data_IF_668377330752
#
_entry.id   IF_668377330752
#
_cell.length_a   1.000
_cell.length_b   1.000
_cell.length_c   1.000
_cell.angle_alpha   90.00
_cell.angle_beta   90.00
_cell.angle_gamma   90.00
#
_symmetry.space_group_name_H-M   'P 1'
#
loop_
_entity.id
_entity.type
_entity.pdbx_description
1 polymer ?
#
# COMPACT_ATOMS: atom_id res chain seq x y z
N UNK A 1 5.26 18.01 -19.70
CA UNK A 1 4.61 17.51 -18.53
C UNK A 1 4.79 18.94 -17.68
N UNK A 2 3.91 19.31 -16.78
CA UNK A 2 3.34 20.55 -15.41
C UNK A 2 4.72 19.37 -14.77
N UNK A 3 5.20 20.95 -13.80
CA UNK A 3 6.49 20.20 -12.69
C UNK A 3 5.42 19.98 -11.33
N UNK A 4 5.30 18.85 -11.76
CA UNK A 4 4.25 18.27 -10.85
C UNK A 4 5.06 17.74 -9.13
N UNK A 5 5.63 18.62 -8.47
CA UNK A 5 6.69 18.83 -7.47
C UNK A 5 5.78 18.69 -5.96
N UNK A 6 6.70 18.03 -4.51
CA UNK A 6 6.06 17.66 -3.72
C UNK A 6 5.29 18.75 -2.86
N UNK A 7 5.49 19.95 -3.28
CA UNK A 7 5.05 21.20 -2.68
C UNK A 7 3.61 22.05 -3.56
N UNK A 8 3.28 20.88 -4.51
CA UNK A 8 2.00 20.77 -4.87
C UNK A 8 1.10 20.04 -4.75
N UNK A 9 1.07 18.76 -3.94
CA UNK A 9 0.30 17.95 -3.07
C UNK A 9 -0.26 18.55 -2.28
N UNK A 10 -1.50 17.87 -2.20
CA UNK A 10 -2.34 18.70 -0.77
C UNK A 10 -1.80 18.03 0.64
N UNK A 11 -2.32 18.77 1.83
CA UNK A 11 -1.77 18.74 2.75
C UNK A 11 -2.36 17.39 3.03
N UNK A 12 -3.46 17.24 3.13
CA UNK A 12 -4.29 16.08 3.54
C UNK A 12 -4.04 14.54 3.18
N UNK A 13 -3.21 14.40 1.34
CA UNK A 13 -3.03 13.73 1.19
C UNK A 13 -1.98 13.00 1.48
N UNK A 14 -0.87 14.20 1.97
CA UNK A 14 0.08 13.52 2.76
C UNK A 14 -0.18 12.88 4.39
N UNK A 15 -1.16 13.67 5.08
CA UNK A 15 -1.67 12.95 6.17
C UNK A 15 -1.77 11.84 6.02
N UNK A 16 -3.33 11.56 4.69
CA UNK A 16 -3.41 10.21 4.67
C UNK A 16 -2.22 9.19 4.41
N UNK A 17 -1.22 9.56 3.90
CA UNK A 17 -0.13 9.15 3.56
C UNK A 17 0.80 8.78 4.89
N UNK A 18 0.87 9.39 5.66
CA UNK A 18 1.62 9.08 7.22
C UNK A 18 0.60 8.05 8.13
N UNK A 19 -0.45 8.52 7.79
CA UNK A 19 -1.09 7.53 9.20
C UNK A 19 -0.54 6.18 8.45
N UNK A 20 -0.04 5.66 6.78
CA UNK A 20 -0.03 4.77 6.48
C UNK A 20 1.78 4.12 6.74
N UNK A 21 2.18 5.29 6.93
CA UNK A 21 3.66 4.95 7.52
C UNK A 21 4.22 4.64 8.84
N UNK A 22 3.20 5.44 10.00
CA UNK A 22 2.50 5.09 10.96
C UNK A 22 2.35 3.30 11.29
N UNK A 23 1.34 2.85 10.66
CA UNK A 23 1.15 1.38 10.89
C UNK A 23 2.71 0.78 10.11
N UNK A 24 2.85 1.13 9.57
CA UNK A 24 4.25 0.17 8.63
C UNK A 24 5.25 0.12 10.06
N UNK A 25 5.86 1.22 10.45
CA UNK A 25 6.82 1.40 11.35
C UNK A 25 6.36 1.47 12.95
N UNK A 26 5.04 0.98 13.22
CA UNK A 26 4.67 1.39 14.54
C UNK A 26 5.05 2.49 15.57
N UNK A 27 4.68 3.60 14.53
CA UNK A 27 5.01 5.35 15.33
C UNK A 27 3.73 5.91 15.77
N UNK A 28 3.59 6.59 16.24
CA UNK A 28 2.41 7.42 16.19
C UNK A 28 3.58 8.87 16.24
N UNK A 29 2.74 10.09 15.21
CA UNK A 29 3.00 11.56 15.27
C UNK A 29 2.06 12.12 16.07
N UNK A 30 2.31 13.13 16.84
CA UNK A 30 2.17 14.35 17.68
C UNK A 30 1.13 14.83 16.95
N UNK A 31 0.35 16.18 17.26
CA UNK A 31 -0.33 16.63 16.91
C UNK A 31 0.62 17.75 15.78
N UNK A 32 1.42 18.50 16.76
CA UNK A 32 2.04 19.66 16.43
C UNK A 32 3.09 19.26 15.77
N UNK A 33 3.65 17.73 15.89
CA UNK A 33 5.22 17.27 15.52
C UNK A 33 5.72 18.02 14.35
N UNK A 34 5.00 18.00 13.27
CA UNK A 34 5.60 18.02 12.07
C UNK A 34 5.65 19.33 11.67
N UNK A 35 5.02 20.25 12.35
CA UNK A 35 4.67 21.61 12.07
C UNK A 35 6.25 22.09 11.58
N UNK A 36 7.19 21.99 12.10
CA UNK A 36 8.74 22.47 12.22
C UNK A 36 9.50 21.48 10.58
N UNK A 37 8.64 20.28 10.14
CA UNK A 37 9.72 20.08 8.85
C UNK A 37 9.03 20.60 7.61
N UNK A 38 10.27 21.01 7.02
CA UNK A 38 10.06 21.88 5.62
C UNK A 38 10.34 21.05 4.13
N UNK A 39 10.93 20.19 4.44
CA UNK A 39 11.67 19.49 3.55
C UNK A 39 11.19 17.57 3.30
N UNK A 40 11.27 17.40 2.66
CA UNK A 40 11.20 15.66 2.30
C UNK A 40 12.72 14.86 3.14
N UNK A 41 13.77 15.68 3.09
CA UNK A 41 14.99 15.33 3.78
C UNK A 41 14.48 14.68 5.31
N UNK A 42 14.04 16.14 5.90
CA UNK A 42 13.93 16.24 7.08
C UNK A 42 12.87 15.15 7.78
N UNK A 43 11.68 15.48 6.94
CA UNK A 43 10.86 14.43 7.03
C UNK A 43 11.25 12.73 7.82
N UNK A 44 12.24 12.77 6.75
CA UNK A 44 13.27 10.82 6.48
C UNK A 44 13.93 10.70 7.74
N UNK A 45 14.61 12.06 8.41
CA UNK A 45 15.13 11.72 9.31
C UNK A 45 14.36 11.74 10.49
N UNK A 46 13.24 12.39 10.67
CA UNK A 46 12.48 12.41 12.08
C UNK A 46 12.01 11.35 12.02
N UNK A 47 11.38 10.76 11.08
CA UNK A 47 10.67 9.65 11.04
C UNK A 47 12.11 8.46 11.40
N UNK A 48 13.15 8.43 10.98
CA UNK A 48 14.54 7.41 11.18
C UNK A 48 14.86 7.49 12.23
N UNK A 49 14.48 8.71 13.13
CA UNK A 49 15.03 8.84 14.39
C UNK A 49 14.02 8.82 15.63
N UNK A 50 12.49 8.51 15.36
CA UNK A 50 11.55 8.69 15.87
C UNK A 50 11.29 6.87 15.85
N UNK A 51 12.24 5.99 15.19
CA UNK A 51 12.23 4.68 15.50
C UNK A 51 13.15 3.98 16.70
N UNK A 52 12.08 3.41 17.32
CA UNK A 52 13.14 3.35 19.04
C UNK A 52 13.44 1.37 19.25
N UNK A 53 13.81 0.85 17.79
CA UNK A 53 14.34 -0.11 17.65
C UNK A 53 15.83 -0.44 17.45
N UNK A 54 16.20 -1.38 17.46
CA UNK A 54 17.78 -1.85 17.36
C UNK A 54 18.14 -1.78 16.09
N UNK A 55 19.48 -0.48 15.43
CA UNK A 55 19.49 -0.72 14.02
C UNK A 55 20.59 -1.95 13.97
N UNK A 56 19.84 -2.61 12.96
CA UNK A 56 20.47 -4.00 11.65
C UNK A 56 20.80 -3.48 10.30
N UNK A 57 22.04 -3.88 9.95
CA UNK A 57 21.99 -3.37 8.33
C UNK A 57 21.75 -4.76 7.42
N UNK A 58 21.03 -5.68 7.91
CA UNK A 58 20.16 -5.97 6.82
C UNK A 58 19.16 -5.64 6.14
N UNK A 59 19.31 -6.44 5.11
CA UNK A 59 18.00 -6.11 3.87
C UNK A 59 16.26 -6.42 4.25
N UNK A 60 15.54 -5.34 4.60
CA UNK A 60 13.82 -5.67 4.88
C UNK A 60 13.29 -6.11 3.23
N UNK A 61 13.81 -5.81 2.32
CA UNK A 61 12.97 -6.27 0.95
C UNK A 61 13.66 -7.78 1.21
N UNK A 62 14.66 -8.01 1.42
CA UNK A 62 14.89 -9.43 0.85
C UNK A 62 14.99 -10.54 2.14
N UNK A 63 14.79 -10.10 3.18
CA UNK A 63 13.58 -10.42 4.22
C UNK A 63 12.15 -11.05 4.10
N UNK A 64 11.76 -9.60 3.49
CA UNK A 64 10.09 -9.53 3.27
C UNK A 64 9.90 -10.98 1.68
N UNK A 65 10.88 -11.19 0.95
CA UNK A 65 10.86 -12.00 -0.23
C UNK A 65 10.91 -13.30 0.00
N UNK A 66 11.74 -13.30 0.98
CA UNK A 66 12.40 -14.87 1.50
C UNK A 66 10.96 -15.23 2.47
N UNK A 67 10.72 -14.07 3.28
CA UNK A 67 9.27 -14.93 4.48
C UNK A 67 8.06 -14.99 3.26
N UNK A 68 7.88 -14.53 1.95
CA UNK A 68 6.65 -14.32 1.40
C UNK A 68 7.28 -15.80 0.80
N UNK A 69 8.18 -16.34 0.27
CA UNK A 69 8.16 -17.65 -0.47
C UNK A 69 8.57 -18.83 0.29
N UNK A 70 8.83 -18.30 1.54
CA UNK A 70 8.62 -19.14 3.12
C UNK A 70 6.92 -19.65 3.19
N UNK A 71 6.82 -18.51 2.83
CA UNK A 71 4.65 -18.48 3.67
C UNK A 71 3.77 -19.23 1.85
N UNK A 72 4.58 -19.01 1.12
CA UNK A 72 3.70 -19.81 -0.36
C UNK A 72 4.56 -20.78 0.20
N UNK A 73 5.37 -21.50 0.47
CA UNK A 73 5.96 -22.88 0.10
C UNK A 73 5.03 -23.23 1.49
N UNK A 74 4.92 -23.12 2.65
CA UNK A 74 3.91 -23.77 3.05
C UNK A 74 2.87 -23.69 3.22
N UNK A 75 1.87 -22.66 2.27
CA UNK A 75 0.75 -22.67 2.34
C UNK A 75 0.27 -23.39 1.02
N UNK A 76 0.91 -23.28 -0.21
CA UNK A 76 0.34 -23.86 -1.24
C UNK A 76 0.80 -25.33 -1.32
N UNK A 77 1.63 -25.75 -1.03
CA UNK A 77 2.01 -27.46 -0.84
C UNK A 77 3.04 -27.30 -1.99
N UNK A 78 3.10 -26.31 -2.55
CA UNK A 78 4.27 -26.26 -4.36
C UNK A 78 5.64 -26.80 -4.23
N UNK A 79 5.92 -27.76 -4.18
CA UNK A 79 7.30 -28.15 -4.23
C UNK A 79 8.23 -26.38 -4.88
N UNK A 80 7.92 -25.81 -5.14
CA UNK A 80 9.04 -24.64 -6.01
C UNK A 80 9.67 -24.02 -4.97
N UNK A 81 10.40 -24.93 -4.44
CA UNK A 81 12.12 -23.88 -3.94
C UNK A 81 12.41 -23.29 -4.36
N UNK A 82 13.02 -22.88 -5.57
CA UNK A 82 13.44 -22.06 -6.00
C UNK A 82 11.86 -20.53 -7.05
N UNK A 83 11.21 -19.74 -6.30
CA UNK A 83 10.58 -19.11 -7.03
C UNK A 83 11.73 -17.71 -7.45
N UNK A 84 11.62 -17.18 -8.29
CA UNK A 84 12.36 -15.77 -8.16
C UNK A 84 11.88 -14.54 -7.94
N UNK A 85 12.15 -13.59 -8.40
CA UNK A 85 11.46 -12.26 -7.94
C UNK A 85 10.51 -11.61 -9.10
N UNK A 86 10.65 -12.19 -10.34
CA UNK A 86 10.07 -12.25 -11.40
C UNK A 86 9.13 -12.95 -11.68
N UNK A 87 9.06 -13.92 -10.91
CA UNK A 87 8.14 -15.18 -11.07
C UNK A 87 6.38 -14.63 -10.92
N UNK A 88 5.84 -14.60 -12.27
CA UNK A 88 4.16 -13.96 -12.27
C UNK A 88 3.35 -14.93 -11.01
N UNK A 89 2.69 -13.51 -10.44
CA UNK A 89 1.73 -13.80 -9.21
C UNK A 89 0.20 -14.74 -9.72
N UNK A 90 -0.09 -14.54 -11.50
CA UNK A 90 -0.92 -15.14 -11.96
C UNK A 90 -0.76 -16.61 -11.62
N UNK A 91 0.44 -17.05 -11.43
CA UNK A 91 0.57 -18.66 -11.89
C UNK A 91 0.20 -19.29 -10.63
N UNK A 92 1.01 -18.61 -9.93
CA UNK A 92 1.55 -19.05 -8.24
C UNK A 92 -0.70 -19.05 -8.13
N UNK A 93 -1.60 -18.08 -8.31
CA UNK A 93 -2.30 -17.56 -7.86
C UNK A 93 -3.47 -17.33 -8.74
N UNK A 94 -4.08 -19.08 -9.48
CA UNK A 94 -4.69 -19.46 -10.62
C UNK A 94 -6.34 -18.96 -9.70
N UNK A 95 -6.92 -17.95 -11.22
CA UNK A 95 -7.88 -17.30 -10.81
C UNK A 95 -9.27 -18.42 -10.20
N UNK A 96 -9.14 -19.34 -10.59
CA UNK A 96 -10.58 -20.47 -9.31
C UNK A 96 -9.99 -20.28 -8.21
N UNK A 97 -8.71 -20.58 -7.30
CA UNK A 97 -8.78 -20.65 -5.95
C UNK A 97 -8.02 -19.49 -5.34
N UNK A 98 -7.72 -18.56 -6.74
CA UNK A 98 -6.88 -17.40 -6.05
C UNK A 98 -7.02 -16.50 -4.77
N UNK A 99 -8.33 -16.32 -4.05
CA UNK A 99 -8.85 -15.93 -2.82
C UNK A 99 -8.84 -16.67 -1.78
N UNK A 100 -8.95 -17.74 -1.78
CA UNK A 100 -8.66 -18.83 -1.01
C UNK A 100 -7.42 -19.06 -0.57
N UNK A 101 -6.47 -19.19 -1.56
CA UNK A 101 -5.11 -19.26 -1.32
C UNK A 101 -4.14 -18.00 -0.02
N UNK A 102 -4.71 -16.67 -0.94
CA UNK A 102 -4.49 -15.39 -0.66
C UNK A 102 -4.35 -15.40 0.74
N UNK A 103 -6.23 -15.75 1.15
CA UNK A 103 -6.36 -15.72 2.40
C UNK A 103 -6.18 -16.27 3.16
N UNK A 104 -5.29 -17.83 3.17
CA UNK A 104 -4.34 -19.00 3.61
C UNK A 104 -2.82 -18.47 4.09
N UNK A 105 -2.40 -17.64 3.03
CA UNK A 105 -1.14 -17.15 2.64
C UNK A 105 -1.09 -15.70 3.79
N UNK A 106 -2.26 -15.33 3.76
CA UNK A 106 -2.23 -13.98 4.59
C UNK A 106 -2.42 -14.82 6.11
N UNK A 107 -3.30 -15.10 5.98
CA UNK A 107 -3.26 -16.00 7.49
C UNK A 107 -2.10 -16.78 7.71
N UNK A 108 -0.81 -17.28 7.07
CA UNK A 108 0.44 -17.60 7.72
C UNK A 108 0.89 -16.34 7.79
N UNK A 109 0.95 -15.37 6.75
CA UNK A 109 2.14 -14.00 7.48
C UNK A 109 1.17 -13.49 8.52
N UNK A 110 0.26 -13.33 9.13
CA UNK A 110 -0.49 -12.42 10.29
C UNK A 110 -0.40 -11.11 9.93
N UNK A 111 -1.00 -11.17 8.61
CA UNK A 111 -1.00 -9.62 7.85
C UNK A 111 -2.18 -9.70 6.85
N UNK A 112 -2.89 -8.31 6.46
CA UNK A 112 -3.34 -8.59 5.19
C UNK A 112 -2.48 -8.29 3.82
N UNK A 113 -2.47 -8.25 2.96
CA UNK A 113 -1.93 -8.05 1.91
C UNK A 113 -2.33 -7.11 0.74
N UNK A 114 -3.81 -7.46 0.60
CA UNK A 114 -4.41 -6.02 -0.11
C UNK A 114 -4.00 -6.32 -1.16
N UNK A 115 -3.56 -7.39 -2.02
CA UNK A 115 -3.01 -7.89 -3.47
C UNK A 115 -4.47 -8.04 -4.43
N UNK A 116 -5.55 -7.76 -4.00
CA UNK A 116 -6.98 -8.26 -4.76
C UNK A 116 -8.22 -7.05 -4.73
N UNK A 117 -8.27 -6.91 -6.07
CA UNK A 117 -9.10 -5.74 -6.42
C UNK A 117 -10.14 -6.36 -7.33
N UNK A 118 -11.30 -5.21 -7.43
CA UNK A 118 -12.49 -5.73 -8.21
C UNK A 118 -11.81 -5.55 -9.59
N UNK A 119 -12.46 -5.91 -10.80
CA UNK A 119 -12.54 -5.75 -12.15
C UNK A 119 -12.52 -3.72 -12.65
N UNK A 120 -11.89 -3.47 -13.60
CA UNK A 120 -11.83 -2.05 -13.24
C UNK A 120 -13.06 -1.50 -14.20
N UNK A 121 -14.17 -2.58 -14.90
CA UNK A 121 -14.83 -2.27 -15.70
C UNK A 121 -16.15 -2.11 -14.58
N UNK A 122 -16.19 -2.71 -13.24
CA UNK A 122 -17.23 -3.03 -12.65
C UNK A 122 -17.18 -1.82 -11.38
N UNK A 123 -16.00 -1.20 -11.18
CA UNK A 123 -16.02 -0.16 -10.82
C UNK A 123 -16.43 1.21 -11.48
N UNK A 124 -15.75 1.14 -12.99
CA UNK A 124 -16.29 2.05 -14.05
C UNK A 124 -17.91 2.17 -13.83
N UNK A 125 -18.32 1.42 -13.85
CA UNK A 125 -19.86 1.40 -14.13
C UNK A 125 -20.61 1.75 -12.72
N UNK A 126 -20.06 1.33 -11.81
CA UNK A 126 -20.63 1.73 -10.48
C UNK A 126 -19.85 3.37 -10.13
N UNK A 127 -19.01 3.85 -10.75
CA UNK A 127 -18.76 5.09 -10.60
C UNK A 127 -19.41 6.15 -11.50
N UNK A 128 -20.23 5.55 -12.44
CA UNK A 128 -20.87 6.21 -13.19
C UNK A 128 -22.37 6.19 -12.92
N UNK A 129 -22.80 5.43 -12.20
CA UNK A 129 -24.02 5.18 -11.37
C UNK A 129 -24.15 5.99 -10.33
N UNK A 130 -22.82 6.24 -9.64
CA UNK A 130 -22.90 7.10 -7.98
C UNK A 130 -22.93 8.80 -8.95
N UNK A 131 -22.02 8.84 -9.95
CA UNK A 131 -22.39 10.19 -10.32
C UNK A 131 -23.89 10.43 -10.61
N UNK A 132 -24.26 9.66 -11.82
CA UNK A 132 -25.68 9.77 -12.31
C UNK A 132 -26.76 9.97 -10.84
N UNK A 133 -26.52 8.93 -9.64
CA UNK A 133 -27.67 9.43 -8.42
C UNK A 133 -27.25 10.45 -7.97
N UNK A 134 -25.89 11.41 -7.86
CA UNK A 134 -25.46 12.56 -7.49
C UNK A 134 -26.25 13.75 -8.42
N UNK A 135 -26.50 13.98 -9.15
CA UNK A 135 -27.03 14.48 -10.54
C UNK A 135 -28.56 13.99 -10.19
N UNK A 136 -29.34 12.88 -10.25
CA UNK A 136 -30.47 13.16 -10.02
C UNK A 136 -31.17 13.15 -8.39
N UNK A 137 -30.45 13.50 -7.67
CA UNK A 137 -30.70 13.76 -6.27
C UNK A 137 -31.23 15.17 -5.87
N UNK A 138 -30.56 16.14 -6.98
CA UNK A 138 -31.28 17.87 -7.41
C UNK A 138 -32.20 17.87 -8.17
N UNK A 139 -33.20 16.45 -8.89
CA UNK A 139 -34.30 16.57 -9.22
C UNK A 139 -35.58 15.71 -8.55
N UNK A 140 -34.91 14.56 -8.06
CA UNK A 140 -35.96 13.22 -6.98
C UNK A 140 -34.68 13.13 -5.91
N UNK A 141 -35.09 13.67 -4.82
CA UNK A 141 -34.12 13.35 -3.80
C UNK A 141 -34.02 12.13 -3.33
N UNK A 142 -35.74 11.06 -3.67
CA UNK A 142 -35.97 10.12 -3.26
C UNK A 142 -34.90 8.73 -4.30
N UNK A 143 -35.02 8.93 -5.26
CA UNK A 143 -34.14 8.83 -6.46
C UNK A 143 -33.38 8.29 -6.50
N UNK A 144 -32.46 9.86 -5.87
CA UNK A 144 -30.86 9.87 -5.99
C UNK A 144 -30.16 9.41 -5.19
N UNK A 145 -31.07 9.12 -3.81
CA UNK A 145 -30.69 8.72 -2.27
C UNK A 145 -30.39 7.30 -2.49
N UNK A 146 -31.60 6.80 -3.35
CA UNK A 146 -31.46 5.07 -3.44
C UNK A 146 -30.47 4.81 -4.33
N UNK A 147 -29.99 5.35 -5.45
CA UNK A 147 -29.04 4.99 -6.36
C UNK A 147 -27.93 5.40 -5.51
N UNK A 148 -27.39 6.29 -4.52
CA UNK A 148 -26.49 6.71 -3.80
C UNK A 148 -26.33 5.66 -2.82
N UNK A 149 -26.75 4.81 -2.38
CA UNK A 149 -27.03 3.79 -1.20
C UNK A 149 -26.87 2.50 -1.84
N UNK A 150 -27.02 2.29 -3.53
CA UNK A 150 -26.97 1.40 -4.05
C UNK A 150 -25.48 0.85 -4.27
N UNK A 151 -24.93 2.41 -5.12
CA UNK A 151 -23.75 2.25 -5.58
C UNK A 151 -22.68 2.38 -4.62
N UNK A 152 -23.11 2.60 -3.42
CA UNK A 152 -21.69 2.62 -2.05
C UNK A 152 -21.77 1.18 -1.44
N UNK A 153 -23.20 0.84 -1.58
CA UNK A 153 -23.06 -0.96 -1.36
C UNK A 153 -22.63 -2.11 -2.13
N UNK A 154 -22.40 -1.44 -3.54
CA UNK A 154 -22.12 -1.70 -4.85
C UNK A 154 -20.49 -2.06 -4.89
N UNK A 155 -20.15 -0.84 -4.65
CA UNK A 155 -18.65 -0.68 -4.19
C UNK A 155 -18.10 -1.59 -2.92
N UNK A 156 -18.60 -1.49 -2.26
CA UNK A 156 -18.43 -1.99 -0.52
C UNK A 156 -18.53 -4.31 -1.07
N UNK A 157 -19.44 -3.89 -1.45
CA UNK A 157 -19.59 -5.79 -2.30
C UNK A 157 -18.30 -6.07 -3.11
N UNK A 158 -17.91 -5.17 -4.28
CA UNK A 158 -16.84 -5.24 -5.50
C UNK A 158 -16.03 -5.20 -4.58
N UNK A 159 -15.52 -4.71 -3.88
CA UNK A 159 -14.16 -4.49 -3.10
C UNK A 159 -14.29 -5.94 -1.87
N UNK A 160 -15.25 -6.57 -1.50
CA UNK A 160 -15.51 -7.59 -0.82
C UNK A 160 -15.25 -8.93 -1.97
N UNK A 161 -15.47 -9.19 -2.81
CA UNK A 161 -15.49 -9.84 -3.94
C UNK A 161 -14.35 -9.71 -4.90
N UNK A 162 -13.74 -8.88 -4.75
CA UNK A 162 -12.73 -8.21 -5.56
C UNK A 162 -11.62 -10.18 -6.33
N UNK A 163 -11.32 -10.15 -6.96
CA UNK A 163 -10.62 -11.21 -7.71
C UNK A 163 -9.40 -11.04 -8.38
N UNK A 164 -9.24 -9.17 -8.89
CA UNK A 164 -8.43 -9.54 -9.76
C UNK A 164 -6.45 -8.65 -8.87
N UNK A 165 -5.82 -9.71 -9.59
CA UNK A 165 -4.65 -9.27 -9.02
C UNK A 165 -4.08 -7.67 -9.23
N UNK A 166 -3.65 -6.95 -8.60
CA UNK A 166 -2.68 -5.49 -8.70
C UNK A 166 -1.83 -5.60 -8.83
N UNK A 167 -1.05 -6.81 -8.40
CA UNK A 167 0.43 -6.26 -8.67
C UNK A 167 0.58 -7.72 -9.66
N UNK A 168 1.98 -7.99 -10.50
CA UNK A 168 1.99 -8.83 -11.65
C UNK A 168 3.46 -10.03 -11.32
N UNK A 169 4.10 -10.09 -10.45
CA UNK A 169 5.01 -10.52 -9.65
C UNK A 169 5.25 -10.57 -8.38
N UNK A 170 6.00 -11.73 -7.99
CA UNK A 170 6.49 -12.09 -6.40
C UNK A 170 7.52 -10.68 -5.66
N UNK A 171 8.28 -10.43 -6.52
CA UNK A 171 9.11 -9.24 -6.04
C UNK A 171 8.16 -7.85 -5.90
N UNK A 172 7.22 -7.77 -6.79
CA UNK A 172 6.06 -6.32 -6.29
C UNK A 172 5.57 -6.70 -5.14
N UNK A 173 5.04 -7.96 -4.58
CA UNK A 173 4.35 -8.27 -3.54
C UNK A 173 5.16 -7.93 -2.45
N UNK A 174 6.69 -8.78 -2.49
CA UNK A 174 7.62 -8.44 -1.35
C UNK A 174 7.94 -7.21 -1.65
N UNK A 175 7.92 -5.74 -2.07
CA UNK A 175 8.12 -4.27 -2.16
C UNK A 175 7.05 -4.28 -1.48
N UNK A 176 5.98 -4.37 -1.65
CA UNK A 176 4.29 -3.66 -0.93
C UNK A 176 4.38 -4.26 0.22
N UNK A 177 5.07 -5.15 1.07
CA UNK A 177 5.20 -6.16 2.51
C UNK A 177 6.12 -4.93 3.02
N UNK A 178 7.38 -4.45 2.05
CA UNK A 178 8.50 -4.03 2.73
C UNK A 178 8.08 -2.50 3.25
N UNK A 179 7.50 -1.99 2.07
CA UNK A 179 6.71 -0.51 2.38
C UNK A 179 5.64 -0.50 2.75
N UNK A 180 4.33 -1.71 3.17
CA UNK A 180 3.48 -1.47 3.93
C UNK A 180 3.47 -2.12 5.47
N UNK A 181 4.37 -2.60 6.00
CA UNK A 181 4.03 -3.72 6.52
C UNK A 181 5.74 -3.87 7.10
N UNK A 182 6.49 -2.68 7.37
CA UNK A 182 7.96 -3.10 7.46
C UNK A 182 8.54 -3.86 8.46
N UNK A 183 7.80 -3.85 9.82
CA UNK A 183 9.04 -4.45 10.78
C UNK A 183 7.97 -5.88 10.42
N UNK A 184 6.81 -5.82 10.40
CA UNK A 184 6.65 -7.23 10.24
C UNK A 184 7.14 -8.06 8.82
N UNK A 185 7.71 -7.70 8.12
CA UNK A 185 8.34 -8.05 7.12
C UNK A 185 9.85 -8.29 7.17
N UNK A 186 10.43 -7.88 8.43
CA UNK A 186 11.78 -8.37 9.46
C UNK A 186 11.33 -9.60 10.35
N UNK A 187 12.76 -9.79 10.04
CA UNK A 187 12.57 -11.51 11.00
C UNK A 187 12.53 -11.25 12.48
N UNK A 188 13.30 -10.14 12.87
CA UNK A 188 12.74 -9.61 14.14
C UNK A 188 12.54 -8.39 14.20
N UNK A 189 10.71 -8.39 14.70
CA UNK A 189 10.13 -7.44 14.48
C UNK A 189 10.60 -6.10 15.18
N UNK A 190 11.52 -6.40 16.28
CA UNK A 190 12.57 -5.28 17.04
C UNK A 190 13.52 -4.81 16.37
N UNK A 191 13.84 -5.04 15.34
CA UNK A 191 15.00 -4.20 14.21
C UNK A 191 14.38 -3.45 13.70
N UNK A 192 14.95 -2.29 12.48
CA UNK A 192 15.15 -1.88 11.49
C UNK A 192 16.13 -1.71 11.09
N UNK A 193 16.46 -0.88 9.61
CA UNK A 193 17.25 -0.75 8.98
C UNK A 193 17.52 0.74 8.65
N UNK A 194 17.97 1.64 9.09
CA UNK A 194 18.03 3.44 9.09
C UNK A 194 18.17 3.73 7.74
N UNK A 195 19.04 2.88 7.34
CA UNK A 195 19.38 2.98 5.82
C UNK A 195 18.33 3.02 4.66
N UNK A 196 17.98 2.19 4.95
CA UNK A 196 16.50 1.92 4.35
C UNK A 196 14.95 2.42 4.27
N UNK A 197 14.75 3.53 5.45
CA UNK A 197 13.69 4.48 5.62
C UNK A 197 13.03 5.51 4.64
N UNK A 198 14.66 5.97 3.87
CA UNK A 198 14.38 7.43 2.82
C UNK A 198 13.84 6.58 1.75
N UNK A 199 14.81 5.43 1.34
CA UNK A 199 14.33 4.84 0.25
C UNK A 199 12.76 3.90 0.29
N UNK A 200 12.38 3.94 1.55
CA UNK A 200 11.00 3.55 1.46
C UNK A 200 9.91 4.60 1.83
N UNK A 201 10.65 5.72 2.13
CA UNK A 201 9.49 6.98 2.17
C UNK A 201 9.58 7.39 1.11
N UNK A 202 10.50 7.35 -0.14
CA UNK A 202 10.45 7.63 -1.60
C UNK A 202 9.38 6.72 -2.07
N UNK A 203 9.51 5.10 -2.16
CA UNK A 203 8.79 4.48 -2.37
C UNK A 203 7.11 4.58 -2.11
N UNK A 204 6.92 5.39 -0.72
CA UNK A 204 5.59 5.88 -0.44
C UNK A 204 5.20 6.73 -1.32
N UNK A 205 5.61 7.96 -1.13
CA UNK A 205 5.41 9.34 -1.63
C UNK A 205 5.29 8.76 -3.18
N UNK A 206 6.05 8.64 -4.30
CA UNK A 206 5.79 8.30 -5.74
C UNK A 206 4.62 7.19 -5.60
N UNK A 207 4.48 6.00 -5.29
CA UNK A 207 3.27 4.95 -5.35
C UNK A 207 2.11 6.16 -5.15
N UNK A 208 2.04 7.12 -3.74
CA UNK A 208 0.70 7.18 -3.29
C UNK A 208 -0.03 8.12 -3.65
N UNK A 209 0.97 9.17 -3.64
CA UNK A 209 0.99 10.45 -4.15
C UNK A 209 1.14 10.49 -5.80
N UNK A 210 1.89 9.58 -6.80
CA UNK A 210 2.34 9.75 -8.37
C UNK A 210 3.26 10.78 -8.62
N UNK A 211 3.98 11.21 -7.32
CA UNK A 211 5.63 11.68 -7.73
C UNK A 211 6.13 10.87 -8.17
N UNK A 212 7.28 11.65 -9.08
CA UNK A 212 8.01 11.21 -9.81
C UNK A 212 9.78 10.83 -9.01
N UNK A 213 9.73 9.54 -8.62
CA UNK A 213 11.00 9.66 -7.39
C UNK A 213 12.24 10.76 -7.75
N UNK A 214 12.61 11.37 -8.84
CA UNK A 214 14.03 12.27 -8.94
C UNK A 214 13.22 13.56 -8.44
N UNK A 215 12.02 13.83 -8.42
CA UNK A 215 11.57 14.86 -7.67
C UNK A 215 11.63 14.51 -5.92
N UNK A 216 11.48 14.04 -5.40
CA UNK A 216 11.42 13.46 -3.97
C UNK A 216 13.22 13.22 -3.30
N UNK A 217 13.60 14.69 -3.33
CA UNK A 217 15.26 14.68 -2.85
C UNK A 217 15.02 15.31 -1.79
N UNK A 218 16.38 15.48 -1.05
CA UNK A 218 16.10 15.86 0.61
C UNK A 218 15.86 17.21 0.60
N UNK A 219 15.86 18.21 -0.27
CA UNK A 219 15.58 19.57 -0.15
C UNK A 219 14.44 20.06 -0.89
N UNK A 220 13.43 18.68 -1.29
CA UNK A 220 12.33 18.71 -1.92
C UNK A 220 11.26 19.72 -1.02
N UNK A 221 10.78 20.62 -1.02
CA UNK A 221 9.70 21.28 -0.03
C UNK A 221 8.44 21.01 -0.23
N UNK A 222 7.66 20.57 0.77
CA UNK A 222 6.22 20.74 1.26
C UNK A 222 5.44 21.62 0.88
N UNK A 223 5.94 23.10 1.24
CA UNK A 223 5.60 24.43 0.66
C UNK A 223 6.78 25.28 0.22
#
# INVERSE_FOLDING_TARGET
MRDYKLKNIDPDDIGDLLVKVEKSFDIKFGETELLHISTFGELCDHIANKIELDNTDDCTSQQAFYKLRDAISSTLQTAKKNLPTNFPLADLFPRQSRRLQITKLEAHLGFKLNILRPPYWVIGILTVLLLVAFVTLFFDWQTGLAGLVFSIAGFWFANKTGNELDLKTLGQVADKMTREHYLKSRRSPRTFNKKEIEKVLTDWFSNDLGLDKSELTREAKFV
#
